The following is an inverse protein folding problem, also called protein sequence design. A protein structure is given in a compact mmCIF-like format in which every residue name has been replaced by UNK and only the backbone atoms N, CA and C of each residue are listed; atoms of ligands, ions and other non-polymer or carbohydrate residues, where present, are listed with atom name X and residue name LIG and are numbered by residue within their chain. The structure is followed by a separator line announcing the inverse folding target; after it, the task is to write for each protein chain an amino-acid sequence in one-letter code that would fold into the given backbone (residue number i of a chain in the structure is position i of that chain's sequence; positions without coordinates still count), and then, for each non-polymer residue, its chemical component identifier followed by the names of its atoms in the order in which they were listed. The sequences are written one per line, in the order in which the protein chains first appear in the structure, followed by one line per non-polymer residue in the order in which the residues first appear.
data_IF_562837177583
#
_entry.id   IF_562837177583
#
_cell.length_a   1.000
_cell.length_b   1.000
_cell.length_c   1.000
_cell.angle_alpha   90.00
_cell.angle_beta   90.00
_cell.angle_gamma   90.00
#
_symmetry.space_group_name_H-M   'P 1'
#
loop_
_entity.id
_entity.type
_entity.pdbx_description
1 polymer ?
#
# COMPACT_ATOMS: atom_id res chain seq x y z
N UNK A 1 0.79 -20.91 -14.45
CA UNK A 1 0.42 -19.15 -13.86
C UNK A 1 -0.85 -18.75 -14.18
N UNK A 2 -1.57 -17.91 -13.10
CA UNK A 2 -3.08 -17.76 -13.35
C UNK A 2 -2.99 -16.51 -14.48
N UNK A 3 -3.09 -16.10 -15.24
CA UNK A 3 -3.26 -14.71 -16.06
C UNK A 3 -3.89 -13.93 -15.40
N UNK A 4 -3.01 -13.00 -14.69
CA UNK A 4 -3.48 -11.68 -14.23
C UNK A 4 -4.26 -10.97 -14.62
N UNK A 5 -4.70 -9.96 -14.65
CA UNK A 5 -5.28 -8.64 -15.68
C UNK A 5 -4.45 -7.27 -15.20
N UNK A 6 -4.82 -6.86 -16.25
CA UNK A 6 -3.71 -5.59 -16.39
C UNK A 6 -4.74 -4.16 -15.54
N UNK A 7 -4.50 -3.55 -14.82
CA UNK A 7 -4.91 -2.52 -14.49
C UNK A 7 -4.07 -1.65 -13.78
N UNK A 8 -4.61 0.04 -13.54
CA UNK A 8 -3.63 1.09 -13.55
C UNK A 8 -3.89 1.49 -12.28
N UNK A 9 -2.69 1.63 -11.41
CA UNK A 9 -2.26 2.54 -10.33
C UNK A 9 -1.83 3.79 -10.44
N UNK A 10 -2.02 4.92 -9.10
CA UNK A 10 -1.48 6.43 -8.80
C UNK A 10 -0.07 5.61 -7.91
N UNK A 11 0.91 5.69 -8.63
CA UNK A 11 1.98 4.62 -7.17
C UNK A 11 2.87 5.98 -6.97
N UNK A 12 2.33 6.88 -6.06
CA UNK A 12 3.75 7.89 -5.46
C UNK A 12 4.73 7.32 -5.08
N UNK A 13 5.88 7.50 -5.52
CA UNK A 13 6.81 7.07 -5.22
C UNK A 13 7.97 8.22 -4.56
N UNK A 14 6.88 9.23 -4.25
CA UNK A 14 7.22 10.60 -3.19
C UNK A 14 7.39 10.23 -1.97
N UNK A 15 6.18 9.13 -1.51
CA UNK A 15 6.25 8.11 -0.34
C UNK A 15 7.21 7.34 -0.16
N UNK A 16 8.40 7.19 0.60
CA UNK A 16 9.23 6.21 0.87
C UNK A 16 8.82 5.02 0.75
N UNK A 17 7.89 4.67 1.32
CA UNK A 17 7.34 3.32 1.25
C UNK A 17 6.56 2.80 0.17
N UNK A 18 6.10 3.62 -0.73
CA UNK A 18 5.59 3.51 -2.55
C UNK A 18 6.97 3.44 -2.89
N UNK A 19 7.96 3.80 -2.61
CA UNK A 19 9.43 4.02 -3.46
C UNK A 19 9.85 2.38 -3.35
N UNK A 20 10.04 2.00 -2.06
CA UNK A 20 10.59 0.88 -1.43
C UNK A 20 9.78 -0.38 -2.45
N UNK A 21 8.43 -0.83 -2.30
CA UNK A 21 7.67 -1.39 -3.07
C UNK A 21 7.72 -1.98 -4.43
N UNK A 22 7.62 -0.34 -4.96
CA UNK A 22 7.62 -0.25 -6.43
C UNK A 22 9.21 -0.18 -6.78
N UNK A 23 10.22 -0.16 -6.33
CA UNK A 23 11.51 -0.43 -6.77
C UNK A 23 11.79 -2.00 -7.18
N UNK A 24 10.96 -2.55 -5.45
CA UNK A 24 11.16 -4.31 -5.47
C UNK A 24 9.96 -4.66 -7.07
N UNK A 25 9.14 -3.81 -7.14
CA UNK A 25 8.89 -3.80 -8.75
C UNK A 25 7.00 -4.92 -8.42
N UNK A 26 6.74 -4.59 -7.22
CA UNK A 26 6.04 -5.20 -6.42
C UNK A 26 4.20 -4.42 -5.73
N UNK A 27 3.16 -4.61 -5.97
CA UNK A 27 2.26 -3.87 -5.48
C UNK A 27 1.72 -5.60 -4.01
N UNK A 28 1.14 -5.47 -2.94
CA UNK A 28 0.55 -6.82 -2.08
C UNK A 28 -0.77 -5.79 -1.44
N UNK A 29 -1.77 -6.28 -1.61
CA UNK A 29 -2.82 -6.02 -0.38
C UNK A 29 -2.55 -6.24 1.08
N UNK A 30 -3.02 -6.09 1.61
CA UNK A 30 -2.74 -6.27 3.79
C UNK A 30 -3.72 -7.86 3.53
N UNK A 31 -3.27 -8.85 4.86
CA UNK A 31 -3.97 -9.81 4.80
C UNK A 31 -3.72 -11.04 3.77
N UNK A 32 -3.05 -10.79 3.04
CA UNK A 32 -3.16 -12.22 1.98
C UNK A 32 -2.24 -12.99 2.21
N UNK A 33 -1.17 -12.44 3.13
CA UNK A 33 0.41 -13.67 2.72
C UNK A 33 0.39 -13.78 4.54
N UNK A 34 0.38 -12.61 5.53
CA UNK A 34 0.75 -13.43 7.13
C UNK A 34 -0.52 -13.69 7.78
N UNK A 35 -0.17 -15.04 7.99
CA UNK A 35 -1.15 -15.27 9.15
C UNK A 35 -1.15 -14.81 10.46
N UNK A 36 -0.69 -13.73 10.76
CA UNK A 36 -1.14 -12.79 11.72
C UNK A 36 -1.79 -11.63 11.14
N UNK A 37 -2.93 -11.56 9.54
CA UNK A 37 -3.00 -10.53 9.44
C UNK A 37 -2.63 -9.09 9.68
N UNK A 38 -1.47 -8.97 9.69
CA UNK A 38 -0.78 -8.11 10.63
C UNK A 38 -0.62 -6.41 9.63
N UNK A 39 -1.07 -5.05 9.43
CA UNK A 39 -0.93 -4.21 8.84
C UNK A 39 -2.11 -3.97 8.21
N UNK A 40 -2.43 -2.48 7.98
CA UNK A 40 -3.69 -1.71 7.19
C UNK A 40 -2.82 -1.22 5.87
N UNK A 41 -4.17 -0.77 4.81
CA UNK A 41 -3.94 -0.35 4.12
C UNK A 41 -2.88 1.21 3.93
N UNK A 42 -2.53 1.78 3.22
CA UNK A 42 -1.93 3.27 3.58
C UNK A 42 -3.07 4.73 3.28
N UNK A 43 -4.04 3.69 2.71
CA UNK A 43 -5.01 5.24 2.67
C UNK A 43 -5.42 4.86 4.68
N UNK A 44 -6.02 3.96 4.76
CA UNK A 44 -6.19 3.76 6.38
C UNK A 44 -4.97 4.22 7.07
N UNK A 45 -3.81 4.04 6.98
CA UNK A 45 -2.91 4.62 8.07
C UNK A 45 -2.54 6.16 7.60
N UNK A 46 -2.64 6.96 6.36
CA UNK A 46 -2.84 8.09 5.80
C UNK A 46 -3.95 8.85 6.34
N UNK A 47 -4.63 8.52 6.48
CA UNK A 47 -6.15 9.00 7.47
C UNK A 47 -5.79 9.20 8.93
N UNK A 48 -5.28 8.41 9.72
CA UNK A 48 -5.49 7.98 10.74
C UNK A 48 -3.72 9.15 11.05
N UNK A 49 -2.54 9.09 9.67
CA UNK A 49 -1.83 10.21 10.87
C UNK A 49 -2.47 11.38 10.44
N UNK A 50 -3.45 11.79 9.05
CA UNK A 50 -4.12 12.95 9.18
C UNK A 50 -4.91 13.06 10.34
N UNK A 51 -5.53 12.51 10.87
CA UNK A 51 -6.27 12.51 12.04
C UNK A 51 -5.00 13.33 13.17
N UNK A 52 -4.58 12.38 13.49
CA UNK A 52 -3.13 12.68 14.86
C UNK A 52 -2.98 14.10 14.43
N UNK A 53 -2.61 14.42 13.00
CA UNK A 53 -1.82 15.99 12.72
C UNK A 53 -2.45 17.13 12.24
N UNK A 54 -3.89 17.14 11.90
CA UNK A 54 -4.34 17.85 11.29
C UNK A 54 -5.84 17.92 12.20
N UNK A 55 -5.81 16.91 12.85
CA UNK A 55 -7.41 17.64 13.80
C UNK A 55 -8.29 17.29 12.61
N UNK A 56 -8.53 16.31 11.55
CA UNK A 56 -9.37 15.76 10.72
C UNK A 56 -10.49 14.43 10.95
N UNK A 57 -11.44 14.49 12.31
CA UNK A 57 -11.99 13.30 12.70
C UNK A 57 -12.94 12.82 12.23
N UNK A 58 -13.85 13.36 11.18
CA UNK A 58 -14.84 13.04 10.67
C UNK A 58 -14.51 12.42 9.15
N UNK A 59 -13.16 12.13 8.82
CA UNK A 59 -12.65 11.90 7.47
C UNK A 59 -13.06 10.15 7.88
N UNK A 60 -12.12 9.94 9.04
CA UNK A 60 -11.55 8.60 9.79
C UNK A 60 -12.64 7.71 10.00
N UNK A 61 -13.84 8.69 11.26
CA UNK A 61 -15.09 7.97 11.66
C UNK A 61 -15.74 7.54 10.62
N UNK A 62 -15.75 8.26 9.30
CA UNK A 62 -16.54 7.80 8.34
C UNK A 62 -16.16 6.69 7.21
N UNK A 63 -14.99 6.66 7.56
CA UNK A 63 -14.24 5.66 6.97
C UNK A 63 -14.60 3.90 7.67
N UNK A 64 -14.60 4.62 9.12
CA UNK A 64 -14.82 3.52 9.89
C UNK A 64 -16.29 2.63 9.68
N UNK A 65 -17.13 3.94 10.02
CA UNK A 65 -18.55 3.87 10.00
C UNK A 65 -18.90 3.08 8.15
N UNK A 66 -18.36 3.49 7.05
CA UNK A 66 -18.18 2.99 6.00
C UNK A 66 -17.85 1.43 6.19
N UNK A 67 -16.29 1.42 6.84
CA UNK A 67 -16.16 -0.53 7.06
C UNK A 67 -17.42 -1.28 7.82
N UNK A 68 -17.81 -0.61 8.83
CA UNK A 68 -18.89 -1.57 9.84
C UNK A 68 -19.95 -1.56 8.66
N UNK A 69 -20.58 -1.04 7.71
CA UNK A 69 -21.91 -0.76 6.87
C UNK A 69 -21.43 -2.10 5.95
N UNK A 70 -19.88 -1.46 5.65
CA UNK A 70 -19.64 -3.44 4.23
C UNK A 70 -19.74 -4.47 5.16
N UNK A 71 -19.27 -4.36 6.52
CA UNK A 71 -18.77 -6.05 6.84
C UNK A 71 -20.32 -6.89 7.71
N UNK A 72 -21.47 -5.80 7.59
CA UNK A 72 -22.54 -5.61 7.96
C UNK A 72 -23.75 -6.23 6.71
N UNK A 73 -23.54 -5.77 5.68
CA UNK A 73 -24.59 -5.81 5.06
C UNK A 73 -23.82 -5.78 3.47
N UNK A 74 -22.40 -5.84 3.05
CA UNK A 74 -21.90 -6.05 2.12
C UNK A 74 -20.37 -6.59 2.20
N UNK A 75 -20.73 -7.88 2.81
CA UNK A 75 -19.24 -8.47 2.98
C UNK A 75 -18.63 -9.11 2.01
N UNK A 76 -18.74 -9.21 1.12
CA UNK A 76 -18.18 -9.87 -0.21
C UNK A 76 -17.56 -8.54 -1.21
N UNK A 77 -17.39 -7.17 -0.58
CA UNK A 77 -16.94 -6.33 -0.89
C UNK A 77 -15.67 -5.97 -0.54
N UNK A 78 -14.91 -5.90 -1.23
CA UNK A 78 -13.35 -5.49 -0.82
C UNK A 78 -13.29 -4.15 0.34
N UNK A 79 -12.50 -4.27 1.44
CA UNK A 79 -12.37 -3.52 2.64
C UNK A 79 -11.33 -2.21 1.86
N UNK A 80 -11.49 -1.07 1.96
CA UNK A 80 -10.42 0.04 1.84
C UNK A 80 -9.72 0.02 2.78
N UNK A 81 -10.07 -0.63 4.26
CA UNK A 81 -8.92 -0.84 5.04
C UNK A 81 -7.83 -1.49 5.17
N UNK A 82 -7.98 -2.45 3.51
CA UNK A 82 -6.83 -3.45 3.83
C UNK A 82 -6.32 -3.97 1.69
N UNK A 83 -7.56 -3.38 1.12
CA UNK A 83 -7.29 -3.23 -0.04
C UNK A 83 -6.07 -2.07 -0.87
N UNK A 84 -5.88 -2.76 -1.93
CA UNK A 84 -5.36 -1.65 -2.96
C UNK A 84 -6.58 -1.29 -4.00
N UNK A 85 -5.73 -0.17 -4.59
CA UNK A 85 -6.24 0.77 -5.57
C UNK A 85 -5.97 0.86 -6.82
N UNK A 86 -7.52 0.59 -7.84
CA UNK A 86 -6.56 1.01 -9.30
C UNK A 86 -7.96 1.04 -10.31
N UNK A 87 -7.09 1.17 -11.71
CA UNK A 87 -8.72 1.62 -12.45
C UNK A 87 -8.07 0.49 -13.43
N UNK A 88 -9.45 1.10 -14.34
CA UNK A 88 -9.20 -0.12 -15.24
C UNK A 88 -8.53 0.25 -16.99
N UNK A 89 -8.52 1.44 -16.39
CA UNK A 89 -7.17 1.99 -18.25
C UNK A 89 -6.71 3.31 -17.20
N UNK A 90 -5.27 3.77 -17.85
CA UNK A 90 -4.60 5.05 -17.69
C UNK A 90 -4.94 6.09 -17.90
N UNK A 91 -6.13 5.98 -18.40
CA UNK A 91 -7.40 7.26 -19.00
C UNK A 91 -8.00 7.74 -17.71
N UNK A 92 -8.34 6.41 -17.16
CA UNK A 92 -9.69 6.68 -15.66
C UNK A 92 -8.91 7.29 -14.41
N UNK A 93 -7.27 6.81 -14.67
CA UNK A 93 -6.47 7.30 -13.08
C UNK A 93 -6.19 8.71 -13.60
N UNK A 94 -5.95 9.08 -14.87
CA UNK A 94 -5.45 10.53 -15.04
C UNK A 94 -6.63 11.51 -14.80
N UNK A 95 -7.71 10.96 -15.46
CA UNK A 95 -9.04 11.68 -14.63
C UNK A 95 -9.09 11.71 -13.42
N UNK A 96 -9.12 10.62 -12.62
CA UNK A 96 -8.86 10.87 -11.13
C UNK A 96 -8.17 11.65 -10.83
N UNK A 97 -6.89 12.08 -11.14
CA UNK A 97 -5.94 12.65 -10.89
C UNK A 97 -6.62 14.22 -10.82
N UNK A 98 -7.19 14.41 -11.90
CA UNK A 98 -7.41 15.94 -12.40
C UNK A 98 -8.25 16.32 -11.76
N UNK A 99 -9.14 15.46 -11.57
CA UNK A 99 -10.56 15.84 -10.23
C UNK A 99 -9.91 15.75 -8.92
N UNK A 100 -9.14 15.20 -8.62
CA UNK A 100 -8.06 15.05 -7.29
C UNK A 100 -7.49 16.57 -6.71
N UNK A 101 -7.18 17.23 -8.03
CA UNK A 101 -6.35 18.30 -8.14
C UNK A 101 -4.45 17.55 -8.29
N UNK A 102 -4.42 17.62 -8.39
CA UNK A 102 -2.96 16.35 -8.73
C UNK A 102 -2.43 15.78 -10.17
N UNK A 103 -2.99 17.07 -11.17
CA UNK A 103 -2.55 16.59 -12.51
C UNK A 103 -0.89 16.27 -12.94
N UNK A 104 -0.10 16.97 -11.95
CA UNK A 104 1.70 17.23 -11.79
C UNK A 104 1.80 15.92 -11.79
N UNK A 105 1.33 15.15 -11.20
CA UNK A 105 1.46 13.61 -10.26
C UNK A 105 1.31 12.38 -11.60
N UNK A 106 1.00 12.27 -12.74
CA UNK A 106 -0.01 11.23 -13.53
C UNK A 106 1.59 10.96 -14.27
N UNK A 107 2.83 11.30 -13.73
CA UNK A 107 3.80 10.58 -14.41
C UNK A 107 4.22 9.30 -12.92
N UNK A 108 3.25 9.28 -11.88
CA UNK A 108 3.47 8.40 -11.49
C UNK A 108 2.00 6.87 -11.96
N UNK A 109 1.40 7.09 -12.61
CA UNK A 109 0.52 6.34 -12.99
C UNK A 109 1.56 5.22 -13.89
N UNK A 110 0.56 4.23 -13.27
CA UNK A 110 1.60 2.44 -14.19
C UNK A 110 0.43 1.38 -14.31
N UNK A 111 0.71 1.00 -15.32
CA UNK A 111 0.71 -0.51 -15.40
C UNK A 111 0.97 -1.63 -14.81
N UNK A 112 -0.03 -2.52 -13.65
CA UNK A 112 0.40 -3.35 -13.01
C UNK A 112 -0.56 -4.51 -13.40
N UNK A 113 0.41 -6.06 -13.71
CA UNK A 113 0.20 -6.96 -14.29
C UNK A 113 -0.88 -7.78 -12.48
N UNK A 114 -1.79 -7.92 -12.35
CA UNK A 114 -2.27 -8.04 -10.93
C UNK A 114 -3.02 -9.39 -10.97
N UNK A 115 -2.59 -10.35 -10.41
CA UNK A 115 -3.78 -11.16 -9.59
C UNK A 115 -4.76 -11.13 -8.41
N UNK A 116 -5.85 -10.68 -8.86
CA UNK A 116 -7.05 -10.77 -7.35
C UNK A 116 -7.38 -11.91 -6.81
N UNK A 117 -7.60 -12.12 -5.70
CA UNK A 117 -8.03 -12.70 -4.92
C UNK A 117 -9.65 -12.52 -4.81
N UNK A 118 -10.09 -10.69 -4.47
CA UNK A 118 -10.99 -10.60 -4.76
C UNK A 118 -11.33 -9.03 -5.80
N UNK A 119 -12.70 -8.37 -5.98
CA UNK A 119 -12.39 -7.23 -6.32
C UNK A 119 -13.47 -6.46 -6.45
N UNK A 120 -13.83 -5.66 -6.23
CA UNK A 120 -14.80 -4.39 -5.97
C UNK A 120 -14.44 -3.46 -6.62
N UNK A 121 -15.82 -2.82 -7.80
CA UNK A 121 -15.80 -2.03 -8.69
C UNK A 121 -16.91 -0.76 -7.91
N UNK A 122 -16.36 0.82 -7.87
CA UNK A 122 -17.34 1.41 -7.06
C UNK A 122 -17.20 2.96 -7.47
N UNK A 123 -17.45 3.77 -7.28
CA UNK A 123 -17.45 5.32 -7.57
C UNK A 123 -17.15 6.06 -6.54
N UNK A 124 -15.83 6.66 -6.75
CA UNK A 124 -15.06 6.82 -5.90
C UNK A 124 -15.15 8.45 -5.80
N UNK A 125 -16.29 8.83 -6.69
CA UNK A 125 -17.12 10.64 -6.29
C UNK A 125 -17.66 10.65 -5.04
N UNK A 126 -18.23 9.47 -4.71
CA UNK A 126 -18.74 9.47 -3.20
C UNK A 126 -18.00 9.62 -1.67
N UNK A 127 -16.36 9.54 -2.16
CA UNK A 127 -15.93 9.38 -1.22
C UNK A 127 -15.25 10.76 -1.20
N UNK A 128 -14.88 11.03 -2.51
CA UNK A 128 -14.71 12.19 -2.70
C UNK A 128 -15.60 13.98 -2.19
N UNK A 129 -16.67 13.28 -2.30
CA UNK A 129 -17.96 14.53 -2.15
C UNK A 129 -18.37 14.29 -0.52
N UNK A 130 -18.46 12.94 0.20
CA UNK A 130 -19.22 12.91 1.13
C UNK A 130 -18.03 12.23 2.30
N UNK A 131 -16.91 11.83 2.42
CA UNK A 131 -16.23 11.23 3.46
C UNK A 131 -15.86 12.31 4.57
N UNK A 132 -15.44 13.20 3.81
CA UNK A 132 -15.25 14.78 5.09
C UNK A 132 -16.66 15.45 5.48
N UNK A 133 -17.99 14.99 5.11
CA UNK A 133 -18.61 15.51 5.67
C UNK A 133 -19.62 14.80 6.57
N UNK A 134 -20.44 15.63 7.40
CA UNK A 134 -21.53 14.88 8.29
C UNK A 134 -22.97 14.24 8.02
N UNK A 135 -22.99 14.50 6.72
CA UNK A 135 -24.30 14.43 5.86
C UNK A 135 -25.08 13.15 6.00
N UNK A 136 -25.81 12.97 6.03
CA UNK A 136 -26.79 11.60 5.54
C UNK A 136 -26.01 10.35 5.29
N UNK A 137 -26.02 9.67 6.37
CA UNK A 137 -25.21 7.94 5.56
C UNK A 137 -25.69 7.20 4.99
N UNK A 138 -26.31 7.50 4.20
CA UNK A 138 -27.09 6.92 2.96
C UNK A 138 -26.49 6.54 2.04
N UNK A 139 -25.26 7.95 1.82
CA UNK A 139 -24.42 7.37 0.63
C UNK A 139 -23.42 6.56 0.78
N UNK A 140 -23.11 5.87 1.89
CA UNK A 140 -22.39 4.71 2.36
C UNK A 140 -23.23 3.50 1.63
N UNK A 141 -24.16 3.23 1.88
CA UNK A 141 -24.77 2.26 1.38
C UNK A 141 -25.12 2.48 -0.24
N UNK A 142 -25.16 3.43 -0.54
CA UNK A 142 -24.82 3.93 -2.75
C UNK A 142 -23.51 3.59 -2.56
N UNK A 143 -22.80 3.92 -2.15
CA UNK A 143 -20.90 3.38 -2.81
C UNK A 143 -21.17 1.80 -2.17
N UNK A 144 -21.34 1.11 -1.74
CA UNK A 144 -21.09 0.00 -1.63
C UNK A 144 -22.14 -1.12 -2.80
N UNK A 145 -23.20 -0.65 -2.72
CA UNK A 145 -24.05 -1.45 -3.69
C UNK A 145 -23.72 -0.98 -5.34
N UNK A 146 -22.29 -0.04 -5.22
CA UNK A 146 -22.11 0.16 -6.62
C UNK A 146 -22.39 1.17 -7.45
N UNK A 147 -23.58 2.20 -6.72
CA UNK A 147 -24.79 3.29 -7.29
C UNK A 147 -23.70 4.05 -7.90
N UNK A 148 -23.26 4.93 -9.23
CA UNK A 148 -23.19 6.08 -9.74
C UNK A 148 -23.31 7.25 -8.94
N UNK A 149 -22.50 8.20 -8.16
CA UNK A 149 -22.73 9.55 -7.31
C UNK A 149 -23.20 10.12 -8.34
N UNK A 150 -22.97 10.20 -10.13
CA UNK A 150 -23.43 11.58 -11.14
C UNK A 150 -23.41 10.25 -12.20
N UNK A 151 -23.67 11.39 -13.01
CA UNK A 151 -23.50 11.37 -14.56
C UNK A 151 -22.34 10.65 -14.98
N UNK A 152 -21.52 11.05 -14.41
CA UNK A 152 -20.03 10.84 -15.00
C UNK A 152 -19.21 10.08 -13.84
N UNK A 153 -19.59 8.91 -13.11
CA UNK A 153 -18.77 8.20 -12.19
C UNK A 153 -17.38 8.10 -12.80
N UNK A 154 -16.66 7.94 -11.36
CA UNK A 154 -14.91 7.60 -11.36
C UNK A 154 -14.71 6.54 -10.52
N UNK A 155 -15.23 5.32 -11.78
CA UNK A 155 -15.17 4.47 -11.30
C UNK A 155 -13.78 3.59 -10.70
N UNK A 156 -13.34 3.22 -9.78
CA UNK A 156 -12.42 2.72 -8.72
C UNK A 156 -12.72 1.03 -8.59
N UNK A 157 -11.08 0.62 -8.68
CA UNK A 157 -11.21 -1.16 -8.39
C UNK A 157 -10.74 -1.13 -6.89
N UNK A 158 -11.24 -1.61 -6.02
CA UNK A 158 -10.63 -1.93 -4.52
C UNK A 158 -10.60 -3.64 -5.41
N UNK A 159 -9.43 -3.68 -4.38
CA UNK A 159 -8.72 -5.25 -4.83
C UNK A 159 -7.94 -5.82 -3.52
N UNK A 160 -7.86 -6.87 -3.18
CA UNK A 160 -7.43 -7.99 -2.63
C UNK A 160 -6.49 -8.91 -3.56
N UNK A 161 -5.17 -8.97 -3.19
CA UNK A 161 -4.14 -10.01 -4.05
C UNK A 161 -3.35 -9.36 -4.49
N UNK A 162 -2.31 -9.90 -5.28
CA UNK A 162 -0.57 -9.39 -5.61
C UNK A 162 -0.31 -8.86 -7.15
N UNK A 163 0.43 -7.76 -7.08
CA UNK A 163 0.64 -7.40 -9.20
C UNK A 163 2.87 -6.78 -8.69
N UNK A 164 2.17 -7.30 -10.19
CA UNK A 164 3.70 -6.99 -10.87
C UNK A 164 3.68 -5.24 -11.54
N UNK A 165 4.66 -4.63 -10.56
CA UNK A 165 4.32 -3.15 -11.62
C UNK A 165 5.39 -3.22 -12.78
N UNK A 166 4.98 -3.22 -13.93
CA UNK A 166 5.27 -3.23 -15.55
C UNK A 166 5.95 -2.36 -15.63
N UNK A 167 6.17 -1.00 -15.23
CA UNK A 167 6.79 0.22 -15.48
C UNK A 167 8.19 0.49 -15.20
N UNK A 168 9.08 -0.55 -16.08
CA UNK A 168 10.50 -0.70 -15.36
C UNK A 168 11.21 1.17 -15.21
N UNK A 169 10.93 1.67 -15.64
CA UNK A 169 11.49 3.28 -15.67
C UNK A 169 10.98 4.11 -14.51
N UNK A 170 9.37 3.32 -13.98
CA UNK A 170 9.13 3.85 -12.60
C UNK A 170 9.88 3.46 -11.69
N UNK A 171 10.10 1.92 -11.57
CA UNK A 171 11.02 1.20 -10.56
C UNK A 171 12.43 1.40 -10.41
N UNK A 172 13.06 1.74 -11.78
CA UNK A 172 14.73 2.58 -11.33
C UNK A 172 14.20 3.70 -10.57
N UNK A 173 13.74 4.37 -11.00
CA UNK A 173 13.21 5.42 -10.22
C UNK A 173 13.05 5.93 -9.06
N UNK A 174 12.31 4.75 -8.40
CA UNK A 174 11.85 4.50 -7.13
C UNK A 174 13.08 4.47 -6.47
N UNK A 175 13.51 3.56 -7.28
CA UNK A 175 15.22 2.55 -6.74
C UNK A 175 16.20 3.96 -6.62
N UNK A 176 16.46 4.54 -7.03
CA UNK A 176 17.04 6.41 -6.82
C UNK A 176 16.92 6.83 -5.58
N UNK A 177 15.73 6.94 -5.83
CA UNK A 177 15.10 7.69 -3.96
C UNK A 177 15.33 7.12 -3.09
N UNK A 178 15.47 5.62 -2.80
CA UNK A 178 16.09 4.86 -1.91
C UNK A 178 17.26 4.93 -1.38
N UNK A 179 18.02 4.54 -2.69
CA UNK A 179 19.23 4.66 -2.97
C UNK A 179 20.07 6.87 -2.17
N UNK A 180 19.27 7.73 -3.02
CA UNK A 180 19.52 8.86 -2.18
C UNK A 180 19.26 9.01 -0.72
N UNK A 181 18.23 8.51 -0.39
CA UNK A 181 17.57 8.90 1.33
C UNK A 181 18.74 7.92 2.16
N UNK A 182 18.64 6.45 1.40
CA UNK A 182 19.00 5.07 2.60
C UNK A 182 20.17 4.72 1.69
N UNK A 183 21.15 5.37 1.53
CA UNK A 183 22.39 4.28 0.48
C UNK A 183 22.41 3.25 1.09
N UNK A 184 22.61 2.89 2.21
CA UNK A 184 23.09 1.76 2.81
C UNK A 184 22.25 0.88 3.32
N UNK A 185 20.84 1.41 3.05
CA UNK A 185 19.81 -0.17 2.74
C UNK A 185 19.91 -0.24 1.75
N UNK A 186 20.59 0.18 0.64
CA UNK A 186 19.92 -0.65 -0.92
C UNK A 186 20.90 -2.19 -0.65
N UNK A 187 21.64 -2.77 0.37
CA UNK A 187 22.09 -3.83 -0.30
C UNK A 187 20.74 -4.75 0.11
N UNK A 188 20.08 -4.23 1.27
CA UNK A 188 18.71 -5.24 1.39
C UNK A 188 17.40 -4.94 0.22
N UNK A 189 17.38 -3.85 -0.48
CA UNK A 189 16.47 -3.67 -1.16
C UNK A 189 16.73 -4.32 -2.64
N UNK A 190 18.18 -4.38 -2.89
CA UNK A 190 19.10 -5.10 -3.80
C UNK A 190 18.58 -6.70 -3.97
N UNK A 191 18.91 -6.92 -3.09
CA UNK A 191 18.37 -8.33 -2.71
C UNK A 191 16.87 -8.79 -2.96
N UNK A 192 16.48 -7.88 -2.21
CA UNK A 192 14.74 -8.01 -2.32
C UNK A 192 14.54 -7.89 -3.85
N UNK A 193 14.77 -6.96 -4.61
CA UNK A 193 14.91 -6.79 -6.28
C UNK A 193 14.75 -7.92 -7.04
N UNK A 194 16.18 -8.74 -6.66
CA UNK A 194 16.95 -9.65 -7.38
C UNK A 194 16.09 -11.25 -6.92
N UNK A 195 15.95 -11.04 -5.37
CA UNK A 195 14.84 -12.55 -5.04
C UNK A 195 13.31 -12.23 -5.48
N UNK A 196 12.72 -11.22 -5.46
CA UNK A 196 11.50 -11.17 -6.24
C UNK A 196 11.76 -11.82 -7.84
N UNK A 197 12.20 -10.59 -8.51
CA UNK A 197 12.87 -11.13 -9.79
C UNK A 197 13.05 -12.24 -10.46
N UNK A 198 14.23 -13.31 -9.48
CA UNK A 198 14.61 -14.64 -9.71
C UNK A 198 14.04 -15.19 -9.51
N UNK A 199 13.38 -15.23 -8.01
CA UNK A 199 12.51 -16.54 -7.36
C UNK A 199 11.18 -16.37 -6.87
N UNK A 200 10.67 -15.63 -7.25
CA UNK A 200 8.98 -15.17 -6.99
C UNK A 200 8.79 -15.04 -5.75
N UNK A 201 9.61 -14.49 -4.85
CA UNK A 201 10.01 -14.05 -3.07
C UNK A 201 8.30 -12.96 -3.17
N UNK A 202 7.75 -13.17 -3.27
CA UNK A 202 6.54 -12.28 -2.89
C UNK A 202 6.64 -11.02 -1.49
N UNK A 203 7.16 -11.92 -0.71
CA UNK A 203 6.75 -10.75 0.80
C UNK A 203 8.55 -11.02 1.11
N UNK A 204 9.26 -10.28 0.45
CA UNK A 204 10.59 -10.47 0.69
C UNK A 204 11.01 -9.74 0.96
N UNK A 205 11.40 -8.53 2.16
CA UNK A 205 11.16 -7.31 2.85
C UNK A 205 10.14 -6.83 2.91
N UNK A 206 9.01 -6.90 2.68
CA UNK A 206 7.89 -6.41 2.33
C UNK A 206 7.34 -5.10 3.28
N UNK A 207 7.75 -4.29 3.15
CA UNK A 207 6.95 -2.52 3.73
C UNK A 207 5.62 -2.64 4.31
N UNK A 208 5.17 -2.74 5.25
CA UNK A 208 3.52 -2.38 5.83
C UNK A 208 3.41 -1.11 6.90
N UNK A 209 2.95 -0.46 6.40
CA UNK A 209 2.13 0.16 7.52
C UNK A 209 1.33 -0.57 8.64
N UNK A 210 1.65 -0.44 9.96
CA UNK A 210 1.14 -1.56 11.08
C UNK A 210 0.65 -0.10 12.16
N UNK A 211 -0.32 -1.22 12.80
CA UNK A 211 -1.01 -0.14 14.38
C UNK A 211 -0.66 -1.29 15.61
N UNK A 212 0.15 -0.54 16.61
CA UNK A 212 0.01 -1.38 17.15
C UNK A 212 -0.43 -0.61 18.95
N UNK A 213 -0.97 -1.38 19.36
CA UNK A 213 -1.40 -0.98 21.20
C UNK A 213 -0.36 -0.85 21.56
N UNK A 214 -0.18 0.16 22.66
CA UNK A 214 0.87 0.52 23.57
C UNK A 214 0.16 1.46 24.55
N UNK A 215 -0.03 0.23 25.69
CA UNK A 215 -0.92 1.71 26.79
C UNK A 215 -2.41 1.40 26.23
N UNK A 216 -2.34 3.06 26.65
CA UNK A 216 -3.40 3.30 26.54
C UNK A 216 -3.38 4.43 24.62
N UNK A 217 -2.37 4.34 24.42
CA UNK A 217 -2.33 4.67 22.84
C UNK A 217 -2.42 3.72 21.50
N UNK A 218 -2.17 4.26 20.90
CA UNK A 218 -2.17 3.20 19.54
C UNK A 218 -1.28 4.10 18.34
N UNK A 219 -0.13 3.59 18.30
CA UNK A 219 1.22 3.70 17.66
C UNK A 219 0.59 3.11 16.45
N UNK A 220 0.94 4.33 15.13
CA UNK A 220 1.40 3.96 13.91
C UNK A 220 2.69 3.79 13.45
N UNK A 221 3.15 2.38 12.76
CA UNK A 221 4.56 2.57 12.27
C UNK A 221 4.65 1.93 11.17
N UNK A 222 5.91 1.54 10.15
CA UNK A 222 6.07 0.79 9.28
C UNK A 222 6.77 -0.31 9.84
N UNK A 223 6.77 -1.42 9.15
CA UNK A 223 7.40 -2.55 9.30
C UNK A 223 7.85 -3.18 8.72
N UNK A 224 8.86 -3.62 8.07
CA UNK A 224 9.63 -5.01 7.42
C UNK A 224 9.09 -6.51 7.55
N UNK A 225 8.50 -6.92 7.14
CA UNK A 225 8.47 -8.29 6.81
C UNK A 225 9.47 -9.15 6.53
N UNK A 226 10.29 -10.01 7.44
CA UNK A 226 11.45 -10.70 7.12
C UNK A 226 11.80 -11.87 7.21
N UNK A 227 10.68 -12.28 7.41
CA UNK A 227 10.60 -13.90 7.92
C UNK A 227 11.15 -14.60 6.14
N UNK A 228 10.39 -13.94 5.25
CA UNK A 228 11.29 -14.65 3.69
C UNK A 228 12.20 -14.51 3.69
N UNK A 229 13.13 -13.40 3.71
CA UNK A 229 13.95 -13.07 3.71
C UNK A 229 15.30 -13.59 4.06
N UNK A 230 14.79 -14.21 5.86
CA UNK A 230 15.96 -14.91 6.52
C UNK A 230 15.45 -16.64 6.76
N UNK A 231 14.37 -16.83 5.78
CA UNK A 231 14.50 -17.93 5.39
C UNK A 231 15.05 -18.34 4.11
N UNK A 232 14.84 -17.56 3.35
CA UNK A 232 15.40 -18.28 1.73
C UNK A 232 16.85 -17.42 1.37
N UNK A 233 17.30 -17.36 2.03
CA UNK A 233 18.90 -16.54 1.92
C UNK A 233 19.62 -17.01 0.74
N UNK A 234 19.52 -18.84 0.85
CA UNK A 234 20.62 -19.33 -0.12
C UNK A 234 19.83 -18.69 -1.60
N UNK A 235 18.55 -18.65 -1.64
CA UNK A 235 17.82 -18.41 -3.22
C UNK A 235 18.49 -17.01 -3.37
N UNK A 236 17.87 -16.08 -2.38
CA UNK A 236 18.38 -14.58 -2.76
C UNK A 236 19.80 -14.13 -3.10
N UNK A 237 20.45 -15.36 -2.58
CA UNK A 237 22.19 -14.80 -2.72
C UNK A 237 22.39 -15.49 -4.42
N UNK A 238 21.70 -16.56 -4.76
CA UNK A 238 22.25 -17.24 -5.98
C UNK A 238 21.31 -15.90 -7.24
N UNK A 239 20.28 -15.34 -6.62
CA UNK A 239 19.55 -14.29 -7.17
C UNK A 239 20.34 -13.15 -7.99
N UNK A 240 20.80 -12.72 -6.31
CA UNK A 240 21.68 -11.48 -6.31
C UNK A 240 22.98 -11.73 -7.72
N UNK A 241 23.75 -13.20 -7.21
CA UNK A 241 24.89 -13.66 -8.31
C UNK A 241 24.73 -13.85 -9.49
N UNK A 242 23.29 -14.34 -9.91
CA UNK A 242 22.68 -14.22 -11.03
C UNK A 242 22.34 -12.78 -11.97
N UNK A 243 21.86 -11.99 -11.19
CA UNK A 243 21.29 -10.51 -11.63
C UNK A 243 22.97 -9.61 -11.92
N UNK A 244 24.01 -10.43 -10.89
CA UNK A 244 25.42 -9.71 -11.23
C UNK A 244 25.91 -9.89 -12.26
N UNK A 245 26.11 -11.27 -12.45
CA UNK A 245 26.13 -11.84 -13.98
C UNK A 245 25.70 -10.99 -15.12
N UNK A 246 24.55 -10.90 -14.91
CA UNK A 246 23.58 -10.47 -16.00
C UNK A 246 23.90 -8.80 -16.48
N UNK A 247 24.14 -8.22 -15.77
CA UNK A 247 24.60 -6.61 -15.28
C UNK A 247 23.33 -5.77 -15.25
N UNK A 248 22.08 -6.83 -13.96
CA UNK A 248 20.83 -6.66 -14.25
C UNK A 248 20.60 -6.16 -12.53
N UNK A 249 22.12 -6.34 -11.37
CA UNK A 249 21.80 -6.08 -10.38
C UNK A 249 21.45 -4.07 -10.07
N UNK A 250 20.72 -4.10 -9.09
CA UNK A 250 21.02 -2.76 -8.91
C UNK A 250 22.43 -2.49 -8.12
N UNK A 251 22.42 -0.70 -8.15
CA UNK A 251 23.43 -0.14 -7.08
C UNK A 251 23.73 -0.32 -5.96
N UNK A 252 24.33 -1.05 -5.59
CA UNK A 252 24.51 -1.47 -4.00
C UNK A 252 25.71 -0.52 -3.14
N UNK A 253 25.50 0.03 -1.72
CA UNK A 253 26.19 0.75 -1.09
C UNK A 253 26.37 0.23 -0.06
N UNK A 254 27.90 -0.19 0.77
CA UNK A 254 27.45 -1.16 1.99
C UNK A 254 27.69 0.43 2.99
N UNK A 255 27.03 -0.20 3.79
CA UNK A 255 27.46 0.48 5.37
C UNK A 255 29.47 1.11 5.47
N UNK A 256 29.46 2.08 6.17
CA UNK A 256 30.97 2.01 6.53
C UNK A 256 31.64 1.29 7.63
N UNK A 257 30.64 1.19 8.19
CA UNK A 257 31.00 0.11 9.95
C UNK A 257 30.73 -1.30 8.74
N UNK A 258 31.86 -2.55 8.93
CA UNK A 258 32.01 -3.90 8.60
C UNK A 258 31.75 -4.30 9.67
N UNK A 259 30.76 -4.41 10.47
CA UNK A 259 30.01 -5.10 11.20
C UNK A 259 28.47 -5.45 10.84
N UNK A 260 28.45 -4.46 9.98
CA UNK A 260 26.62 -4.27 9.13
C UNK A 260 26.80 -4.80 7.64
N UNK A 261 25.87 -5.62 7.25
CA UNK A 261 25.51 -6.08 5.84
C UNK A 261 25.01 -4.92 5.12
N UNK A 262 24.06 -4.09 5.99
CA UNK A 262 22.94 -2.73 5.67
C UNK A 262 22.60 -2.16 6.50
N UNK A 263 21.72 -1.47 6.50
CA UNK A 263 20.72 -0.34 7.56
C UNK A 263 19.37 -0.59 7.08
N UNK A 264 18.44 -0.97 8.21
CA UNK A 264 17.20 -0.54 7.71
C UNK A 264 17.01 0.92 7.03
N UNK A 265 15.63 0.91 6.36
CA UNK A 265 15.36 2.20 5.82
C UNK A 265 14.76 2.83 7.22
N UNK A 266 14.80 4.28 7.33
CA UNK A 266 14.29 4.96 8.74
C UNK A 266 12.94 5.56 8.21
N UNK A 267 11.63 5.34 8.65
CA UNK A 267 10.28 5.43 8.28
C UNK A 267 9.86 5.84 9.59
N UNK A 268 10.52 6.52 10.52
CA UNK A 268 10.00 7.41 12.14
C UNK A 268 9.38 8.31 12.01
N UNK A 269 10.11 9.16 10.67
CA UNK A 269 9.49 10.64 10.18
C UNK A 269 7.88 10.29 10.15
N UNK A 270 7.38 9.14 9.83
CA UNK A 270 5.91 9.02 9.33
C UNK A 270 5.13 8.06 10.44
N UNK A 271 5.97 7.92 11.62
CA UNK A 271 5.39 6.99 13.17
C UNK A 271 4.61 8.40 13.75
N UNK A 272 3.71 7.82 13.71
CA UNK A 272 2.61 8.34 14.63
C UNK A 272 1.92 7.72 16.34
N UNK A 273 1.42 8.97 17.35
CA UNK A 273 0.93 7.88 18.30
C UNK A 273 -0.75 9.08 18.55
N UNK A 274 -1.38 8.01 18.84
CA UNK A 274 -2.71 8.40 18.75
C UNK A 274 -3.38 8.38 20.19
N UNK A 275 -3.50 9.37 21.19
CA UNK A 275 -4.21 8.82 22.59
C UNK A 275 -5.53 9.53 22.60
N UNK A 276 -6.46 8.36 21.44
CA UNK A 276 -8.10 8.08 21.63
C UNK A 276 -8.70 6.77 22.04
N UNK A 277 -9.10 6.58 23.40
CA UNK A 277 -9.99 5.58 23.93
C UNK A 277 -10.89 5.07 22.86
N UNK A 278 -11.90 6.06 22.52
CA UNK A 278 -13.27 6.04 21.81
C UNK A 278 -12.48 5.36 20.52
N UNK A 279 -11.96 5.96 19.80
CA UNK A 279 -11.50 5.62 18.26
C UNK A 279 -10.84 4.39 18.31
N UNK A 280 -9.55 4.06 19.52
CA UNK A 280 -8.70 3.22 19.76
C UNK A 280 -9.86 1.59 19.95
N UNK A 281 -11.24 1.70 20.71
CA UNK A 281 -12.04 0.87 21.14
C UNK A 281 -12.70 0.60 19.47
N UNK A 282 -13.34 1.77 18.36
CA UNK A 282 -14.13 1.77 17.50
C UNK A 282 -13.03 0.73 16.39
N UNK A 283 -11.52 1.12 16.18
CA UNK A 283 -10.77 0.20 15.38
C UNK A 283 -10.88 -0.91 16.08
N UNK A 284 -10.63 -1.07 17.20
CA UNK A 284 -9.96 -2.66 17.50
C UNK A 284 -11.45 -3.62 17.48
N UNK A 285 -12.58 -3.09 17.29
CA UNK A 285 -13.69 -3.59 17.67
C UNK A 285 -13.70 -4.28 15.60
N UNK A 286 -13.58 -3.44 14.77
CA UNK A 286 -13.43 -3.73 13.72
C UNK A 286 -12.17 -4.62 12.90
N UNK A 287 -10.99 -4.93 13.72
CA UNK A 287 -10.03 -5.87 13.50
C UNK A 287 -9.76 -6.64 14.10
N UNK A 288 -10.65 -6.79 15.36
CA UNK A 288 -11.44 -8.34 15.98
C UNK A 288 -12.32 -9.22 14.73
N UNK A 289 -12.63 -8.13 14.53
CA UNK A 289 -13.78 -9.41 13.66
C UNK A 289 -13.94 -9.79 12.21
N UNK A 290 -12.42 -10.06 12.09
CA UNK A 290 -12.02 -10.57 10.81
C UNK A 290 -11.48 -12.12 11.11
#
# INVERSE_FOLDING_TARGET
MSTGEKLFAYLNIDHPMVAWEVAIGRLQSVGEITADRFGVSLWAYSLLESYVHNQQPKRFANELRLEHIRTRSYPDCVSRLHGLYFFKSEQDAQVALDRWGMPQRKQYISAVQFVPSALTEVDSEWITWNLGSNDNPEWMNEYWNCKAAGERPLTEILATGSGVVLNKDLRIEAYKRIYDLWPTSTPLLAAACCGFDRCHLNNVALVKPGLVSKGNAIQGNYYIYRKEFDERQTDIVAAVEDCKRAGECPPIVMPTDQSKIFTLPDLSSYSFELYDQELGAAFASIHKAT
#
